data_IF_019536706496
#
_entry.id   IF_019536706496
#
_cell.length_a   1.000
_cell.length_b   1.000
_cell.length_c   1.000
_cell.angle_alpha   90.00
_cell.angle_beta   90.00
_cell.angle_gamma   90.00
#
_symmetry.space_group_name_H-M   'P 1'
#
loop_
_entity.id
_entity.type
_entity.pdbx_description
1 polymer ?
#
# COMPACT_ATOMS: atom_id res chain seq x y z
N UNK A 1 20.71 28.51 61.16
CA UNK A 1 19.82 28.29 60.42
C UNK A 1 20.05 27.67 59.29
N UNK A 2 19.67 26.35 59.10
CA UNK A 2 20.17 25.27 57.73
C UNK A 2 18.96 24.79 57.70
N UNK A 3 18.72 25.07 56.19
CA UNK A 3 16.88 24.54 55.71
C UNK A 3 17.45 23.58 54.75
N UNK A 4 16.89 22.45 54.77
CA UNK A 4 17.17 20.66 54.45
C UNK A 4 16.77 20.91 52.94
N UNK A 5 16.86 20.60 51.90
CA UNK A 5 16.92 20.03 50.73
C UNK A 5 15.94 19.33 50.66
N UNK A 6 14.80 18.91 49.82
CA UNK A 6 13.80 17.73 49.07
C UNK A 6 14.06 17.69 47.68
N UNK A 7 14.27 17.23 46.63
CA UNK A 7 13.97 16.88 45.27
C UNK A 7 13.03 15.76 45.12
N UNK A 8 11.62 16.54 44.51
CA UNK A 8 10.61 15.41 44.75
C UNK A 8 10.99 14.77 43.02
N UNK A 9 11.87 13.76 43.12
CA UNK A 9 11.20 12.72 42.01
C UNK A 9 10.17 12.13 41.39
N UNK A 10 9.56 12.32 40.35
CA UNK A 10 7.95 11.35 40.55
C UNK A 10 8.36 10.63 39.94
N UNK A 11 8.60 9.23 40.78
CA UNK A 11 8.23 7.71 40.67
C UNK A 11 7.45 7.19 39.57
N UNK A 12 7.94 6.90 38.43
CA UNK A 12 7.61 5.56 37.80
C UNK A 12 6.32 4.66 37.93
N UNK A 13 5.39 4.76 36.93
CA UNK A 13 4.46 4.14 36.46
C UNK A 13 4.97 3.60 35.16
N UNK A 14 5.00 2.05 34.46
CA UNK A 14 4.80 1.99 33.60
C UNK A 14 3.16 1.19 32.90
N UNK A 15 3.35 2.14 32.47
CA UNK A 15 2.05 1.61 31.52
C UNK A 15 2.19 0.32 31.09
N UNK A 16 1.56 -0.77 31.70
CA UNK A 16 1.67 -1.95 31.11
C UNK A 16 0.42 -1.48 29.52
N UNK A 17 1.12 -1.23 28.73
CA UNK A 17 0.41 -1.08 27.38
C UNK A 17 -0.48 -2.73 26.91
N UNK A 18 -1.79 -2.33 27.27
CA UNK A 18 -2.52 -4.11 27.63
C UNK A 18 -1.95 -4.38 25.59
N UNK A 19 -1.10 -5.26 25.79
CA UNK A 19 -0.81 -6.02 24.15
C UNK A 19 -2.21 -6.47 23.88
N UNK A 20 -2.61 -5.78 22.80
CA UNK A 20 -3.74 -6.25 22.13
C UNK A 20 -2.98 -7.38 21.02
N UNK A 21 -3.60 -8.29 21.85
CA UNK A 21 -3.65 -9.90 20.60
C UNK A 21 -3.97 -9.51 19.62
N UNK A 22 -3.14 -9.26 18.87
CA UNK A 22 -3.13 -9.59 17.05
C UNK A 22 -3.88 -10.68 16.87
N UNK A 23 -5.34 -11.07 16.91
CA UNK A 23 -5.82 -11.93 16.27
C UNK A 23 -5.20 -11.95 15.01
N UNK A 24 -4.38 -13.22 15.01
CA UNK A 24 -3.59 -13.66 13.91
C UNK A 24 -5.05 -14.08 13.26
N UNK A 25 -5.47 -13.77 11.76
CA UNK A 25 -6.62 -14.04 11.01
C UNK A 25 -5.69 -14.86 10.18
N UNK A 26 -6.07 -16.48 10.70
CA UNK A 26 -5.72 -17.77 9.70
C UNK A 26 -6.62 -17.49 8.30
N UNK A 27 -5.30 -18.23 7.38
CA UNK A 27 -5.66 -18.05 6.15
C UNK A 27 -7.04 -18.46 5.67
N UNK A 28 -7.69 -17.28 4.53
CA UNK A 28 -9.20 -18.47 4.23
C UNK A 28 -9.78 -17.93 2.62
N UNK A 29 -9.98 -18.84 2.25
CA UNK A 29 -10.53 -18.80 0.87
C UNK A 29 -9.32 -18.65 -0.61
N UNK A 30 -9.00 -17.65 -0.99
CA UNK A 30 -7.59 -17.99 -1.84
C UNK A 30 -6.74 -18.01 -1.47
N UNK A 31 -6.46 -17.63 0.02
CA UNK A 31 -5.43 -17.61 0.53
C UNK A 31 -4.96 -19.03 1.19
N UNK A 32 -5.77 -20.10 1.34
CA UNK A 32 -5.71 -21.54 2.27
C UNK A 32 -5.31 -21.93 1.06
N UNK A 33 -5.67 -22.14 0.03
CA UNK A 33 -5.39 -22.58 -1.41
C UNK A 33 -3.97 -23.17 -1.30
N UNK A 34 -4.20 -24.72 -1.51
CA UNK A 34 -2.24 -24.94 -2.21
C UNK A 34 -2.54 -23.38 -3.20
N UNK A 35 -0.74 -23.70 -3.22
CA UNK A 35 0.35 -22.97 -4.03
C UNK A 35 0.45 -22.93 -5.31
N UNK A 36 -0.25 -24.52 -5.59
CA UNK A 36 -0.50 -24.82 -7.34
C UNK A 36 -1.76 -24.27 -7.88
N UNK A 37 -2.87 -24.78 -6.97
CA UNK A 37 -4.27 -24.52 -7.31
C UNK A 37 -4.44 -22.91 -7.43
N UNK A 38 -3.75 -22.30 -6.45
CA UNK A 38 -3.95 -20.49 -6.02
C UNK A 38 -3.14 -19.87 -7.74
N UNK A 39 -1.83 -20.88 -8.32
CA UNK A 39 -1.61 -20.42 -9.05
C UNK A 39 -2.44 -20.66 -10.88
N UNK A 40 -2.58 -21.97 -10.48
CA UNK A 40 -3.94 -21.99 -11.44
C UNK A 40 -4.65 -20.78 -11.92
N UNK A 41 -5.04 -20.72 -11.05
CA UNK A 41 -6.58 -20.18 -10.59
C UNK A 41 -6.02 -18.60 -11.34
N UNK A 42 -5.18 -17.96 -10.60
CA UNK A 42 -4.60 -16.91 -10.98
C UNK A 42 -4.09 -16.53 -12.27
N UNK A 43 -3.10 -17.72 -13.21
CA UNK A 43 -3.04 -17.93 -14.78
C UNK A 43 -4.99 -17.57 -15.03
N UNK A 44 -5.20 -18.21 -14.94
CA UNK A 44 -6.61 -18.13 -15.47
C UNK A 44 -7.51 -17.39 -15.38
N UNK A 45 -7.47 -16.60 -14.66
CA UNK A 45 -8.32 -15.00 -14.26
C UNK A 45 -7.08 -13.97 -14.73
N UNK A 46 -6.01 -13.82 -14.99
CA UNK A 46 -5.39 -12.89 -15.83
C UNK A 46 -5.80 -13.42 -17.48
N UNK A 47 -5.70 -14.54 -18.02
CA UNK A 47 -5.99 -14.56 -19.07
C UNK A 47 -7.49 -14.69 -19.40
N UNK A 48 -8.30 -14.52 -18.55
CA UNK A 48 -9.61 -14.21 -18.75
C UNK A 48 -10.03 -12.76 -18.94
N UNK A 49 -9.39 -11.97 -18.04
CA UNK A 49 -9.28 -10.94 -18.16
C UNK A 49 -9.04 -9.87 -19.39
N UNK A 50 -7.81 -10.77 -20.02
CA UNK A 50 -7.38 -10.38 -21.44
C UNK A 50 -8.12 -10.60 -22.25
N UNK A 51 -8.60 -11.81 -22.24
CA UNK A 51 -9.45 -12.70 -23.53
C UNK A 51 -10.96 -11.92 -23.18
N UNK A 52 -11.47 -11.07 -21.93
CA UNK A 52 -12.73 -10.64 -22.32
C UNK A 52 -12.81 -9.57 -23.26
N UNK A 53 -11.68 -9.25 -23.53
CA UNK A 53 -11.79 -8.09 -24.70
C UNK A 53 -12.56 -6.78 -24.60
N UNK A 54 -12.46 -6.58 -22.90
CA UNK A 54 -13.04 -5.28 -22.63
C UNK A 54 -12.08 -4.00 -22.52
N UNK A 55 -10.84 -4.51 -22.93
CA UNK A 55 -10.44 -3.38 -23.71
C UNK A 55 -11.02 -2.10 -24.58
N UNK A 56 -10.79 -0.81 -23.68
CA UNK A 56 -10.56 -0.01 -25.02
C UNK A 56 -9.97 0.02 -26.09
N UNK A 57 -10.48 -0.02 -27.41
CA UNK A 57 -9.60 -0.37 -28.48
C UNK A 57 -9.11 1.02 -28.88
N UNK A 58 -7.89 1.96 -28.58
CA UNK A 58 -7.46 2.77 -28.92
C UNK A 58 -7.53 3.20 -30.33
N UNK A 59 -8.30 4.37 -30.77
CA UNK A 59 -8.10 4.90 -31.76
C UNK A 59 -6.64 5.82 -32.11
N UNK A 60 -5.89 6.03 -33.32
CA UNK A 60 -4.75 6.65 -33.31
C UNK A 60 -4.77 8.34 -32.89
N UNK A 61 -6.33 8.45 -32.70
CA UNK A 61 -6.63 9.60 -32.26
C UNK A 61 -6.59 10.28 -30.55
N UNK A 62 -7.30 8.70 -29.95
CA UNK A 62 -6.96 9.03 -28.68
C UNK A 62 -6.02 8.69 -28.32
N UNK A 63 -4.60 8.25 -29.05
CA UNK A 63 -3.65 7.69 -28.55
C UNK A 63 -2.75 9.30 -28.33
N UNK A 64 -2.65 9.90 -29.62
CA UNK A 64 -2.54 11.23 -29.76
C UNK A 64 -2.92 12.64 -28.20
N UNK A 65 -4.29 12.41 -28.18
CA UNK A 65 -4.57 13.14 -27.47
C UNK A 65 -4.34 12.55 -25.71
N UNK A 66 -4.42 10.93 -25.53
CA UNK A 66 -3.90 10.97 -24.59
C UNK A 66 -2.10 11.17 -23.92
N UNK A 67 -1.41 11.25 -25.06
CA UNK A 67 0.27 11.34 -24.96
C UNK A 67 0.49 13.05 -25.11
N UNK A 68 -0.45 13.60 -25.95
CA UNK A 68 -0.39 15.06 -25.63
C UNK A 68 -0.71 15.76 -24.21
N UNK A 69 -1.89 14.77 -23.36
CA UNK A 69 -2.08 15.33 -22.26
C UNK A 69 -1.09 14.73 -21.21
N UNK A 70 -0.43 13.66 -21.48
CA UNK A 70 0.54 13.01 -20.27
C UNK A 70 2.09 14.02 -21.05
N UNK A 71 2.23 14.20 -22.09
CA UNK A 71 3.36 15.51 -22.06
C UNK A 71 3.05 17.03 -21.83
N UNK A 72 1.77 17.27 -21.65
CA UNK A 72 1.25 18.64 -20.55
C UNK A 72 1.62 18.25 -19.13
N UNK A 73 1.13 17.12 -18.73
CA UNK A 73 1.51 17.04 -17.41
C UNK A 73 2.75 16.70 -16.80
N UNK A 74 3.34 16.20 -17.48
CA UNK A 74 5.35 15.73 -17.63
C UNK A 74 5.98 17.40 -17.51
N UNK A 75 5.24 18.18 -18.11
CA UNK A 75 6.26 19.52 -18.42
C UNK A 75 5.77 20.41 -17.12
N UNK A 76 4.71 19.73 -16.65
CA UNK A 76 3.87 20.39 -15.34
C UNK A 76 4.53 20.40 -13.90
N UNK A 77 4.98 19.32 -14.20
CA UNK A 77 6.11 18.41 -12.81
C UNK A 77 7.44 19.04 -12.49
N UNK A 78 7.77 20.08 -11.36
CA UNK A 78 8.85 20.67 -11.72
C UNK A 78 10.01 19.44 -11.25
N UNK A 79 10.88 19.14 -12.34
CA UNK A 79 12.13 18.10 -11.89
C UNK A 79 12.58 18.74 -10.41
N UNK A 80 12.40 18.19 -9.46
CA UNK A 80 12.80 17.98 -8.06
C UNK A 80 14.35 17.10 -8.74
N UNK A 81 14.77 18.23 -9.16
CA UNK A 81 16.61 17.71 -9.22
C UNK A 81 16.87 18.22 -7.48
N UNK A 82 16.89 17.45 -6.79
CA UNK A 82 18.13 17.34 -5.43
C UNK A 82 19.24 16.57 -5.93
N UNK A 83 20.00 17.13 -6.12
CA UNK A 83 21.43 17.17 -5.77
C UNK A 83 22.15 17.59 -4.78
#
# INVERSE_FOLDING_TARGET
>A
MQTNATPTSPSRRPAQRRATKTVTKSPRGFAAMDPEQQRRIASEGGKASHASGRGHRFTSEEARAAGRKGGMASRTRPSTATR
#
